data_IF_094821775338
#
_entry.id   IF_094821775338
#
_cell.length_a   1.000
_cell.length_b   1.000
_cell.length_c   1.000
_cell.angle_alpha   90.00
_cell.angle_beta   90.00
_cell.angle_gamma   90.00
#
_symmetry.space_group_name_H-M   'P 1'
#
loop_
_entity.id
_entity.type
_entity.pdbx_description
1 polymer ?
#
# COMPACT_ATOMS: atom_id res chain seq x y z
N UNK A 1 14.54 -70.07 51.22
CA UNK A 1 14.93 -69.11 50.54
C UNK A 1 13.76 -68.14 50.51
N UNK A 2 14.29 -66.72 50.76
CA UNK A 2 13.53 -65.41 50.45
C UNK A 2 13.29 -65.40 49.29
N UNK A 3 12.36 -65.68 48.53
CA UNK A 3 12.10 -65.38 46.88
C UNK A 3 11.87 -63.52 47.00
N UNK A 4 13.12 -62.42 46.82
CA UNK A 4 13.37 -61.55 46.55
C UNK A 4 12.89 -60.73 45.24
N UNK A 5 11.86 -61.43 44.88
CA UNK A 5 10.44 -60.86 44.03
C UNK A 5 10.17 -59.22 43.97
N UNK A 6 10.87 -58.55 43.43
CA UNK A 6 10.77 -57.21 43.27
C UNK A 6 9.34 -56.94 42.47
N UNK A 7 8.05 -56.65 43.10
CA UNK A 7 7.14 -55.94 41.85
C UNK A 7 7.64 -54.81 41.12
N UNK A 8 7.00 -54.89 39.72
CA UNK A 8 7.37 -53.96 38.86
C UNK A 8 6.12 -52.65 39.38
N UNK A 9 6.82 -51.41 39.35
CA UNK A 9 5.58 -50.38 39.52
C UNK A 9 4.56 -50.40 38.25
N UNK A 10 3.41 -50.84 38.99
CA UNK A 10 1.68 -50.64 37.81
C UNK A 10 1.85 -49.49 37.39
N UNK A 11 1.61 -48.54 38.60
CA UNK A 11 1.99 -47.24 38.19
C UNK A 11 2.54 -46.28 37.81
N UNK A 12 2.43 -46.14 36.54
CA UNK A 12 3.89 -44.88 36.09
C UNK A 12 3.55 -43.38 36.72
N UNK A 13 4.57 -43.01 37.28
CA UNK A 13 4.68 -41.89 37.62
C UNK A 13 4.44 -40.79 37.15
N UNK A 14 3.69 -40.33 36.47
CA UNK A 14 3.41 -39.56 35.81
C UNK A 14 3.95 -37.84 36.42
N UNK A 15 4.64 -37.45 36.46
CA UNK A 15 5.21 -36.03 36.80
C UNK A 15 4.30 -35.07 36.16
N UNK A 16 3.31 -34.43 37.38
CA UNK A 16 2.02 -33.35 36.39
C UNK A 16 3.24 -32.46 35.89
N UNK A 17 3.45 -32.52 34.67
CA UNK A 17 4.32 -30.94 33.97
C UNK A 17 3.31 -30.32 34.26
N UNK A 18 3.08 -29.04 34.97
CA UNK A 18 2.58 -27.79 34.68
C UNK A 18 2.34 -27.53 33.24
N UNK A 19 1.00 -27.81 32.85
CA UNK A 19 0.50 -27.53 32.00
C UNK A 19 0.24 -25.89 31.73
N UNK A 20 1.40 -25.51 31.11
CA UNK A 20 1.55 -23.66 31.74
C UNK A 20 0.54 -23.48 30.30
N UNK A 21 -0.80 -23.30 31.40
CA UNK A 21 -1.95 -22.71 30.06
C UNK A 21 -2.19 -21.49 28.86
N UNK A 22 -1.06 -20.90 29.93
CA UNK A 22 -0.39 -19.75 28.93
C UNK A 22 -0.02 -20.06 27.39
N UNK A 23 0.64 -21.39 27.47
CA UNK A 23 1.24 -21.79 26.33
C UNK A 23 0.12 -22.09 25.40
N UNK A 24 -1.24 -22.92 25.50
CA UNK A 24 -1.90 -23.34 25.34
C UNK A 24 -2.67 -22.64 24.90
N UNK A 25 -3.30 -21.29 24.95
CA UNK A 25 -3.97 -19.82 24.87
C UNK A 25 -3.29 -19.54 23.63
N UNK A 26 -1.74 -18.76 23.82
CA UNK A 26 -1.09 -18.87 22.56
C UNK A 26 -1.47 -19.33 21.27
N UNK A 27 -0.62 -20.65 21.55
CA UNK A 27 -1.00 -21.17 20.13
C UNK A 27 -2.77 -21.84 19.88
N UNK A 28 -3.88 -21.91 20.47
CA UNK A 28 -4.51 -21.81 20.16
C UNK A 28 -5.26 -20.32 19.61
N UNK A 29 -4.79 -19.37 19.74
CA UNK A 29 -4.86 -17.59 19.41
C UNK A 29 -3.99 -18.13 17.77
N UNK A 30 -3.10 -18.32 18.18
CA UNK A 30 -2.36 -18.45 16.40
C UNK A 30 -3.22 -19.34 15.89
N UNK A 31 -3.79 -20.54 15.97
CA UNK A 31 -4.16 -21.26 15.00
C UNK A 31 -5.27 -20.75 14.56
N UNK A 32 -6.29 -20.17 15.30
CA UNK A 32 -7.09 -19.41 14.98
C UNK A 32 -6.96 -18.07 13.51
N UNK A 33 -6.07 -17.47 13.91
CA UNK A 33 -5.31 -16.26 13.07
C UNK A 33 -4.82 -17.41 11.96
N UNK A 34 -4.52 -18.31 11.99
CA UNK A 34 -3.87 -18.91 10.83
C UNK A 34 -5.32 -19.26 9.88
N UNK A 35 -6.35 -19.99 10.54
CA UNK A 35 -7.16 -20.91 10.17
C UNK A 35 -8.34 -19.63 9.22
N UNK A 36 -7.80 -17.97 10.28
CA UNK A 36 -8.78 -16.89 9.86
C UNK A 36 -8.04 -16.60 8.02
N UNK A 37 -6.78 -16.33 8.20
CA UNK A 37 -5.94 -16.09 6.96
C UNK A 37 -6.22 -16.80 5.67
N UNK A 38 -6.09 -18.42 6.05
CA UNK A 38 -6.55 -19.71 5.05
C UNK A 38 -7.92 -19.42 4.69
N UNK A 39 -8.63 -18.72 5.51
CA UNK A 39 -10.43 -18.42 5.47
C UNK A 39 -10.47 -17.50 4.12
N UNK A 40 -9.36 -15.88 4.62
CA UNK A 40 -9.24 -14.88 3.82
C UNK A 40 -8.99 -15.40 2.52
N UNK A 41 -7.49 -15.93 2.21
CA UNK A 41 -7.33 -16.15 1.05
C UNK A 41 -7.87 -17.61 -0.22
N UNK A 42 -8.65 -18.23 0.80
CA UNK A 42 -9.72 -19.27 0.22
C UNK A 42 -10.80 -17.87 -0.88
N UNK A 43 -11.31 -17.17 0.44
CA UNK A 43 -12.27 -16.31 -0.04
C UNK A 43 -11.95 -15.29 -1.39
N UNK A 44 -11.17 -14.91 -1.62
CA UNK A 44 -10.39 -13.65 -2.04
C UNK A 44 -9.78 -14.50 -3.52
N UNK A 45 -9.35 -15.76 -3.53
CA UNK A 45 -8.56 -16.66 -4.57
C UNK A 45 -10.67 -17.30 -5.70
N UNK A 46 -11.34 -17.31 -5.03
CA UNK A 46 -12.94 -17.91 -5.68
C UNK A 46 -13.47 -16.45 -6.22
N UNK A 47 -13.30 -15.28 -5.33
CA UNK A 47 -13.65 -14.22 -5.57
C UNK A 47 -12.86 -13.72 -7.20
N UNK A 48 -11.47 -13.76 -7.01
CA UNK A 48 -10.44 -13.75 -7.95
C UNK A 48 -11.16 -14.12 -9.22
N UNK A 49 -10.96 -15.50 -9.04
CA UNK A 49 -11.44 -16.94 -9.87
C UNK A 49 -12.85 -15.88 -11.37
N UNK A 50 -13.79 -15.91 -10.02
CA UNK A 50 -15.23 -15.50 -10.61
C UNK A 50 -15.46 -14.40 -11.73
N UNK A 51 -13.98 -12.93 -11.50
CA UNK A 51 -14.26 -11.93 -11.76
C UNK A 51 -12.95 -12.25 -13.31
N UNK A 52 -11.76 -13.07 -12.85
CA UNK A 52 -11.49 -13.43 -14.43
C UNK A 52 -12.68 -14.39 -15.35
N UNK A 53 -13.54 -14.90 -15.23
CA UNK A 53 -14.34 -15.64 -15.78
C UNK A 53 -15.43 -14.75 -16.27
N UNK A 54 -15.48 -13.71 -15.83
CA UNK A 54 -16.20 -12.83 -16.08
C UNK A 54 -15.77 -11.88 -17.58
N UNK A 55 -14.45 -11.56 -17.37
CA UNK A 55 -13.58 -10.40 -18.11
C UNK A 55 -13.34 -11.85 -19.04
N UNK A 56 -12.82 -13.00 -19.04
CA UNK A 56 -12.73 -13.97 -20.38
C UNK A 56 -14.65 -13.94 -20.83
N UNK A 57 -15.51 -14.29 -20.47
CA UNK A 57 -17.05 -13.96 -20.92
C UNK A 57 -17.25 -12.80 -21.90
N UNK A 58 -16.80 -11.45 -20.96
CA UNK A 58 -17.36 -10.17 -21.77
C UNK A 58 -16.23 -10.03 -22.73
N UNK A 59 -15.24 -10.83 -23.41
CA UNK A 59 -14.01 -10.89 -24.49
C UNK A 59 -13.46 -9.63 -24.25
N UNK A 60 -12.88 -9.28 -22.76
CA UNK A 60 -11.67 -8.54 -22.60
C UNK A 60 -10.34 -8.93 -22.97
N UNK A 61 -9.64 -8.92 -23.46
CA UNK A 61 -8.08 -9.13 -23.74
C UNK A 61 -6.91 -9.75 -22.49
N UNK A 62 -7.51 -11.21 -22.29
CA UNK A 62 -6.68 -11.90 -21.28
C UNK A 62 -5.56 -12.20 -21.26
N UNK A 63 -4.92 -12.16 -22.10
CA UNK A 63 -3.76 -12.98 -22.68
C UNK A 63 -2.73 -11.69 -22.63
N UNK A 64 -3.02 -10.62 -21.58
CA UNK A 64 -2.15 -9.17 -22.27
C UNK A 64 -1.84 -8.94 -21.22
N UNK A 65 0.17 -8.95 -20.67
CA UNK A 65 0.64 -9.10 -19.43
C UNK A 65 -0.11 -7.78 -18.85
N UNK A 66 -0.58 -6.85 -19.44
CA UNK A 66 -1.06 -5.44 -18.77
C UNK A 66 -2.16 -6.02 -17.99
N UNK A 67 -2.97 -6.99 -18.56
CA UNK A 67 -4.01 -7.13 -17.74
C UNK A 67 -3.75 -8.00 -16.55
N UNK A 68 -2.78 -8.67 -16.65
CA UNK A 68 -2.67 -9.68 -15.01
C UNK A 68 -2.40 -9.07 -14.54
N UNK A 69 -1.43 -7.78 -14.61
CA UNK A 69 -0.89 -6.82 -13.55
C UNK A 69 -2.16 -5.79 -13.18
N UNK A 70 -2.91 -5.67 -13.91
CA UNK A 70 -3.88 -4.96 -13.50
C UNK A 70 -5.53 -5.73 -12.45
N UNK A 71 -5.16 -6.85 -12.93
CA UNK A 71 -6.04 -8.07 -11.97
C UNK A 71 -5.45 -8.76 -11.09
N UNK A 72 -4.21 -8.13 -10.60
CA UNK A 72 -3.21 -8.55 -9.52
C UNK A 72 -3.80 -7.29 -8.58
N UNK A 73 -3.42 -6.40 -9.06
CA UNK A 73 -3.81 -5.13 -8.55
C UNK A 73 -5.07 -4.98 -7.64
N UNK A 74 -6.18 -5.64 -8.32
CA UNK A 74 -8.04 -5.57 -7.87
C UNK A 74 -7.93 -6.43 -7.00
N UNK A 75 -7.08 -7.80 -7.23
CA UNK A 75 -7.66 -8.91 -6.51
C UNK A 75 -6.57 -8.48 -4.94
N UNK A 76 -5.62 -7.84 -4.81
CA UNK A 76 -4.92 -7.36 -4.08
C UNK A 76 -5.66 -6.36 -2.99
N UNK A 77 -6.64 -5.84 -3.78
CA UNK A 77 -7.23 -4.60 -2.95
C UNK A 77 -8.19 -5.50 -2.22
N UNK A 78 -9.01 -6.24 -2.72
CA UNK A 78 -10.04 -7.14 -2.41
C UNK A 78 -9.52 -7.86 -1.25
N UNK A 79 -8.44 -8.30 -1.70
CA UNK A 79 -7.80 -9.28 0.01
C UNK A 79 -7.47 -7.89 1.09
N UNK A 80 -7.13 -6.55 0.95
CA UNK A 80 -6.85 -5.35 1.96
C UNK A 80 -8.20 -5.52 2.55
N UNK A 81 -9.16 -5.31 1.81
CA UNK A 81 -10.52 -5.27 1.90
C UNK A 81 -10.87 -5.84 3.47
N UNK A 82 -10.83 -7.38 2.58
CA UNK A 82 -11.29 -8.74 3.44
C UNK A 82 -10.73 -8.71 4.87
N UNK A 83 -9.38 -8.46 4.67
CA UNK A 83 -8.03 -8.70 5.63
C UNK A 83 -9.05 -7.48 6.76
N UNK A 84 -8.85 -6.12 5.95
CA UNK A 84 -9.53 -5.07 7.09
C UNK A 84 -10.87 -4.96 7.71
N UNK A 85 -11.88 -6.03 7.49
CA UNK A 85 -12.56 -6.85 8.23
C UNK A 85 -12.15 -7.56 9.56
N UNK A 86 -11.40 -8.26 9.48
CA UNK A 86 -10.66 -9.38 10.59
C UNK A 86 -9.31 -8.22 11.10
N UNK A 87 -9.77 -7.05 11.35
CA UNK A 87 -8.46 -6.09 12.03
C UNK A 87 -6.93 -6.62 11.75
N UNK A 88 -6.78 -7.02 10.08
CA UNK A 88 -5.63 -7.78 9.85
C UNK A 88 -5.08 -6.25 8.86
N UNK A 89 -3.84 -5.94 9.09
CA UNK A 89 -3.16 -5.39 8.47
C UNK A 89 -2.65 -5.86 7.15
N UNK A 90 -2.90 -5.14 6.03
CA UNK A 90 -2.78 -5.59 4.09
C UNK A 90 -1.78 -4.48 3.71
N UNK A 91 -1.02 -4.73 3.25
CA UNK A 91 -0.38 -3.48 2.20
C UNK A 91 -1.18 -2.57 1.33
N UNK A 92 -2.13 -3.59 0.63
CA UNK A 92 -2.84 -3.10 -0.21
C UNK A 92 -3.72 -1.36 0.58
N UNK A 93 -3.81 -1.64 1.64
CA UNK A 93 -4.40 -0.73 2.71
C UNK A 93 -4.09 0.38 2.48
N UNK A 94 -2.64 0.71 2.27
CA UNK A 94 -1.70 2.04 2.47
C UNK A 94 -1.71 2.49 1.32
N UNK A 95 -1.62 1.63 -0.07
CA UNK A 95 -2.06 2.21 -1.25
C UNK A 95 -3.89 2.89 -1.29
N UNK A 96 -4.75 2.41 -0.81
CA UNK A 96 -5.58 2.94 -0.65
C UNK A 96 -5.86 4.37 0.26
N UNK A 97 -5.03 4.18 1.27
CA UNK A 97 -5.18 5.60 1.90
C UNK A 97 -4.42 6.37 1.34
N UNK A 98 -3.55 6.52 0.50
CA UNK A 98 -2.45 7.69 0.03
C UNK A 98 -2.89 8.17 -1.75
N UNK A 99 -4.03 7.03 -2.02
CA UNK A 99 -4.63 7.12 -2.99
C UNK A 99 -6.11 7.94 -3.21
N UNK A 100 -6.96 7.34 -2.36
CA UNK A 100 -8.21 7.98 -2.07
C UNK A 100 -8.70 9.15 -0.92
N UNK A 101 -8.85 10.09 -1.71
CA UNK A 101 -9.50 11.18 -0.81
C UNK A 101 -10.83 10.87 -0.16
N UNK A 102 -11.22 10.99 0.45
CA UNK A 102 -12.75 11.00 1.10
C UNK A 102 -12.98 12.54 1.71
N UNK A 103 -13.87 12.87 0.88
CA UNK A 103 -14.56 14.46 0.95
C UNK A 103 -15.85 13.92 1.57
N UNK A 104 -16.26 14.31 3.08
CA UNK A 104 -16.86 14.35 3.63
C UNK A 104 -17.90 15.68 3.53
N UNK A 105 -19.24 16.08 2.75
CA UNK A 105 -20.01 16.82 2.60
C UNK A 105 -20.77 17.18 4.17
N UNK A 106 -20.49 18.39 4.33
CA UNK A 106 -21.57 19.26 5.41
C UNK A 106 -22.60 18.71 5.86
N UNK A 107 -23.57 18.00 4.98
CA UNK A 107 -24.29 17.34 5.40
C UNK A 107 -24.27 15.64 6.19
N UNK A 108 -23.15 15.46 6.25
CA UNK A 108 -22.68 14.29 6.93
C UNK A 108 -22.92 12.94 6.20
N UNK A 109 -23.89 12.73 5.08
CA UNK A 109 -24.55 11.42 4.54
C UNK A 109 -23.70 11.11 3.63
N UNK A 110 -22.83 11.75 2.95
CA UNK A 110 -22.21 11.52 1.40
C UNK A 110 -20.45 11.86 1.71
N UNK A 111 -19.73 10.66 1.43
CA UNK A 111 -18.60 10.56 1.69
C UNK A 111 -18.24 10.19 0.02
N UNK A 112 -17.77 11.28 -0.74
CA UNK A 112 -17.02 11.25 -2.00
C UNK A 112 -15.93 10.72 -2.04
N UNK A 113 -15.79 9.29 -2.75
CA UNK A 113 -14.14 9.24 -2.81
C UNK A 113 -13.59 9.54 -4.18
N UNK A 114 -12.62 10.62 -3.97
CA UNK A 114 -11.78 10.82 -5.16
C UNK A 114 -10.25 9.96 -4.92
N UNK A 115 -10.33 9.39 -6.26
CA UNK A 115 -8.58 8.78 -6.55
C UNK A 115 -8.01 9.85 -7.24
N UNK A 116 -6.96 10.10 -6.29
CA UNK A 116 -5.98 10.86 -7.15
C UNK A 116 -4.76 10.01 -7.20
N UNK A 117 -3.82 10.31 -8.36
CA UNK A 117 -2.60 9.72 -9.19
C UNK A 117 -1.40 10.83 -9.14
N UNK A 118 -1.48 11.61 -7.84
CA UNK A 118 -0.64 12.83 -7.96
C UNK A 118 0.85 12.45 -7.64
N UNK A 119 0.63 11.00 -6.56
CA UNK A 119 1.75 10.56 -6.10
C UNK A 119 2.58 9.59 -7.43
N UNK A 120 1.99 10.27 -8.69
CA UNK A 120 2.65 8.91 -9.87
C UNK A 120 2.78 10.27 -11.01
N UNK A 121 2.03 10.95 -10.86
CA UNK A 121 2.66 12.45 -11.86
C UNK A 121 3.61 13.07 -11.89
N UNK A 122 4.66 12.62 -12.65
CA UNK A 122 5.59 13.60 -12.15
C UNK A 122 5.18 15.27 -12.44
N UNK A 123 5.83 15.44 -10.91
CA UNK A 123 5.07 17.49 -11.21
C UNK A 123 5.89 18.06 -11.85
N UNK A 124 5.55 18.74 -13.11
CA UNK A 124 6.35 19.49 -14.13
C UNK A 124 7.52 20.15 -13.04
N UNK A 125 8.74 19.40 -12.97
CA UNK A 125 10.01 20.77 -12.16
C UNK A 125 9.85 21.84 -12.44
N UNK A 126 9.49 23.07 -11.45
CA UNK A 126 9.35 24.67 -12.35
C UNK A 126 11.01 24.25 -13.09
N UNK A 127 10.63 25.44 -13.95
CA UNK A 127 12.27 25.63 -14.89
C UNK A 127 12.68 26.13 -13.39
N UNK A 128 13.94 25.33 -13.66
CA UNK A 128 15.38 25.46 -12.82
C UNK A 128 15.64 26.70 -13.03
N UNK A 129 15.64 27.88 -12.36
CA UNK A 129 15.84 29.35 -13.20
C UNK A 129 17.65 29.15 -12.88
N UNK A 130 18.08 28.61 -13.81
CA UNK A 130 19.80 28.88 -14.42
C UNK A 130 20.55 29.97 -15.21
N UNK A 131 19.60 30.86 -14.59
CA UNK A 131 20.48 32.24 -15.04
C UNK A 131 20.34 32.84 -13.57
N UNK A 132 21.37 32.96 -13.32
CA UNK A 132 22.23 33.35 -11.60
C UNK A 132 21.53 34.65 -11.45
N UNK A 133 20.90 35.52 -9.95
CA UNK A 133 20.57 36.53 -9.74
C UNK A 133 20.70 37.91 -10.66
N UNK A 134 22.09 37.87 -10.91
CA UNK A 134 22.91 38.74 -11.42
C UNK A 134 22.45 39.29 -13.00
N UNK A 135 22.73 38.16 -13.70
CA UNK A 135 22.70 37.69 -15.11
C UNK A 135 20.67 38.54 -15.56
N UNK A 136 19.61 37.89 -14.71
CA UNK A 136 18.72 38.78 -14.57
C UNK A 136 18.49 39.50 -14.01
N UNK A 137 19.49 40.31 -13.21
CA UNK A 137 18.92 41.74 -12.87
C UNK A 137 20.08 42.71 -14.55
N UNK A 138 20.54 42.55 -14.74
CA UNK A 138 21.36 42.56 -15.97
C UNK A 138 19.77 42.84 -17.34
N UNK A 139 20.15 41.52 -17.20
CA UNK A 139 18.69 41.31 -18.50
C UNK A 139 17.34 42.22 -18.34
N UNK A 140 17.41 42.08 -17.10
CA UNK A 140 15.83 43.31 -16.31
C UNK A 140 16.05 45.11 -16.58
N UNK A 141 17.00 45.18 -16.13
CA UNK A 141 17.86 46.48 -16.62
C UNK A 141 17.90 46.41 -17.67
N UNK A 142 18.67 46.01 -18.43
CA UNK A 142 18.03 46.36 -20.78
C UNK A 142 17.40 46.22 -20.50
N UNK A 143 16.10 45.51 -20.49
CA UNK A 143 14.47 45.70 -20.23
C UNK A 143 13.69 46.82 -20.12
N UNK A 144 14.61 47.69 -19.24
CA UNK A 144 13.42 48.19 -18.56
C UNK A 144 14.23 50.27 -19.25
N UNK A 145 15.25 49.67 -20.14
CA UNK A 145 15.84 50.86 -20.70
C UNK A 145 17.18 51.67 -19.89
N UNK A 146 17.53 50.63 -18.72
CA UNK A 146 18.99 50.89 -18.65
C UNK A 146 20.26 51.23 -19.56
N UNK A 147 20.24 52.51 -18.99
CA UNK A 147 21.35 53.47 -20.05
C UNK A 147 21.64 52.75 -21.41
N UNK A 148 21.25 52.90 -22.02
CA UNK A 148 21.15 52.35 -23.64
C UNK A 148 22.74 53.02 -23.93
N UNK A 149 23.83 52.98 -23.85
CA UNK A 149 25.19 53.78 -24.60
C UNK A 149 24.92 54.61 -25.12
N UNK A 150 24.95 55.91 -24.73
CA UNK A 150 24.50 57.07 -25.50
C UNK A 150 26.12 57.26 -26.30
N UNK A 151 26.10 57.29 -27.44
CA UNK A 151 27.69 57.71 -28.27
C UNK A 151 28.04 59.02 -28.23
N UNK A 152 28.70 59.57 -27.53
CA UNK A 152 29.41 60.93 -27.38
C UNK A 152 30.36 60.87 -28.66
N UNK A 153 29.08 61.28 -29.69
CA UNK A 153 29.69 61.91 -31.20
C UNK A 153 29.52 63.35 -31.35
N UNK A 154 29.75 64.44 -30.46
CA UNK A 154 29.97 65.39 -30.55
C UNK A 154 30.05 65.75 -32.29
N UNK A 155 29.29 65.43 -33.39
CA UNK A 155 29.06 66.36 -34.82
C UNK A 155 29.14 67.89 -34.44
N UNK A 156 29.55 68.73 -33.77
CA UNK A 156 29.78 70.05 -34.76
C UNK A 156 31.57 70.24 -34.96
N UNK A 157 31.62 69.83 -36.13
CA UNK A 157 32.38 71.08 -36.60
C UNK A 157 32.43 70.41 -38.26
#
# INVERSE_FOLDING_TARGET
MSDNIIFFPENKIKRKVPINDKAKSQFADDLKKKQTIDFIESVVDDIGFDLLKKFVDSGVKTNATTFTKDLAIVIDTIRGLVYRDFDMAHPAQLLSEKMVDLKVNKDGNFRTAKITYDMFLTKPQPPRNVLSRDIKKELDYLREGGDLFEPDFDLDD
#
